data_IF_857367985132
#
_entry.id   IF_857367985132
#
_cell.length_a   1.000
_cell.length_b   1.000
_cell.length_c   1.000
_cell.angle_alpha   90.00
_cell.angle_beta   90.00
_cell.angle_gamma   90.00
#
_symmetry.space_group_name_H-M   'P 1'
#
loop_
_entity.id
_entity.type
_entity.pdbx_description
1 polymer ?
#
# COMPACT_ATOMS: atom_id res chain seq x y z
N UNK A 1 -10.02 -10.17 15.48
CA UNK A 1 -8.88 -10.73 14.46
C UNK A 1 -8.31 -9.68 14.04
N UNK A 2 -7.40 -10.07 14.09
CA UNK A 2 -5.88 -8.96 14.34
C UNK A 2 -5.76 -8.83 12.65
N UNK A 3 -5.50 -7.49 12.32
CA UNK A 3 -5.06 -6.73 10.91
C UNK A 3 -4.59 -7.87 10.05
N UNK A 4 -3.23 -8.31 10.38
CA UNK A 4 -2.51 -8.96 9.80
C UNK A 4 -3.39 -10.42 9.32
N UNK A 5 -3.82 -11.00 10.15
CA UNK A 5 -4.81 -12.28 10.14
C UNK A 5 -5.91 -11.86 8.48
N UNK A 6 -6.47 -10.28 8.54
CA UNK A 6 -7.26 -9.98 7.85
C UNK A 6 -6.47 -9.79 6.45
N UNK A 7 -5.42 -9.45 6.38
CA UNK A 7 -4.39 -9.31 4.90
C UNK A 7 -4.70 -10.97 4.51
N UNK A 8 -4.17 -11.58 5.79
CA UNK A 8 -3.59 -13.33 5.15
C UNK A 8 -5.22 -13.63 4.49
N UNK A 9 -6.28 -13.61 5.25
CA UNK A 9 -7.30 -14.29 4.46
C UNK A 9 -7.73 -13.58 3.18
N UNK A 10 -7.34 -12.57 3.01
CA UNK A 10 -7.70 -11.46 1.76
C UNK A 10 -6.70 -12.11 1.20
N UNK A 11 -5.93 -11.97 1.07
CA UNK A 11 -4.88 -12.71 0.43
C UNK A 11 -4.90 -14.31 -0.07
N UNK A 12 -5.25 -14.87 0.28
CA UNK A 12 -5.77 -16.68 0.34
C UNK A 12 -6.96 -16.77 -0.53
N UNK A 13 -7.83 -15.32 -0.80
CA UNK A 13 -9.10 -15.60 -1.12
C UNK A 13 -9.06 -14.61 -2.42
N UNK A 14 -7.50 -14.52 -3.09
CA UNK A 14 -7.14 -13.55 -4.26
C UNK A 14 -7.51 -12.33 -4.59
N UNK A 15 -7.93 -11.30 -3.01
CA UNK A 15 -8.75 -10.21 -3.19
C UNK A 15 -7.61 -9.71 -3.25
N UNK A 16 -6.31 -9.88 -2.91
CA UNK A 16 -5.23 -8.33 -3.10
C UNK A 16 -4.19 -9.20 -4.21
N UNK A 17 -5.35 -9.73 -5.84
CA UNK A 17 -4.44 -9.43 -6.74
C UNK A 17 -4.17 -8.34 -7.31
N UNK A 18 -5.13 -7.34 -7.14
CA UNK A 18 -4.93 -5.95 -7.98
C UNK A 18 -4.16 -5.36 -7.31
N UNK A 19 -3.57 -5.21 -5.82
CA UNK A 19 -3.11 -4.64 -5.07
C UNK A 19 -1.25 -5.18 -5.62
N UNK A 20 -1.44 -6.52 -5.97
CA UNK A 20 -0.18 -7.28 -6.44
C UNK A 20 0.22 -6.31 -7.88
N UNK A 21 -1.13 -6.49 -8.69
CA UNK A 21 -0.48 -5.62 -10.06
C UNK A 21 0.45 -4.21 -9.70
N UNK A 22 -1.19 -3.72 -8.89
CA UNK A 22 -0.17 -1.97 -8.55
C UNK A 22 1.38 -1.95 -8.03
N UNK A 23 1.30 -2.83 -7.26
CA UNK A 23 2.72 -3.41 -6.66
C UNK A 23 3.79 -2.99 -8.12
N UNK A 24 3.38 -4.46 -8.74
CA UNK A 24 4.72 -4.43 -9.86
C UNK A 24 4.51 -2.95 -10.66
N UNK A 25 3.56 -2.31 -11.09
CA UNK A 25 3.56 -1.33 -12.03
C UNK A 25 4.60 -0.22 -11.25
N UNK A 26 4.16 0.39 -10.33
CA UNK A 26 4.96 0.88 -9.18
C UNK A 26 6.43 0.66 -9.61
N UNK A 27 6.79 -0.58 -8.97
CA UNK A 27 8.13 -1.10 -8.85
C UNK A 27 9.37 -0.11 -10.36
N UNK A 28 8.01 -1.07 -11.28
CA UNK A 28 8.61 -0.42 -12.72
C UNK A 28 8.86 1.11 -12.91
N UNK A 29 8.06 2.00 -11.89
CA UNK A 29 7.83 3.00 -12.89
C UNK A 29 8.52 3.60 -11.82
N UNK A 30 8.98 3.17 -11.02
CA UNK A 30 9.48 4.49 -9.45
C UNK A 30 11.06 3.44 -9.31
N UNK A 31 11.51 2.73 -10.37
CA UNK A 31 13.16 1.81 -9.92
C UNK A 31 14.31 2.80 -10.29
N UNK A 32 14.36 4.05 -10.44
CA UNK A 32 15.38 4.79 -9.88
C UNK A 32 15.41 5.49 -9.23
N UNK A 33 14.33 5.72 -8.60
CA UNK A 33 14.01 6.48 -7.72
C UNK A 33 14.38 5.31 -6.05
N UNK A 34 13.58 3.97 -6.24
CA UNK A 34 13.65 3.10 -5.28
C UNK A 34 14.91 2.94 -4.87
N UNK A 35 16.28 2.52 -5.98
CA UNK A 35 17.88 2.53 -5.68
C UNK A 35 18.41 3.91 -5.80
N UNK A 36 18.03 5.04 -6.06
CA UNK A 36 18.61 6.44 -5.31
C UNK A 36 18.11 6.11 -3.92
N UNK A 37 17.16 5.79 -3.56
CA UNK A 37 16.90 5.56 -2.21
C UNK A 37 17.45 4.76 -1.21
N UNK A 38 17.57 3.95 -1.56
CA UNK A 38 18.68 3.04 -1.10
C UNK A 38 20.50 3.33 -0.91
N UNK A 39 20.47 3.59 -2.03
CA UNK A 39 22.20 4.21 -1.78
C UNK A 39 22.51 5.34 -0.60
N UNK A 40 20.97 6.24 -0.69
CA UNK A 40 20.86 7.38 0.51
C UNK A 40 20.79 6.44 1.80
N UNK A 41 20.00 5.73 1.87
CA UNK A 41 19.88 5.17 3.30
C UNK A 41 21.39 4.30 3.86
N UNK A 42 22.18 3.59 2.94
CA UNK A 42 23.57 3.14 3.06
C UNK A 42 24.04 3.98 3.47
N UNK A 43 24.43 5.21 2.78
CA UNK A 43 25.44 6.41 3.49
C UNK A 43 24.53 6.97 4.89
N UNK A 44 23.60 7.06 5.16
CA UNK A 44 23.14 7.47 6.34
C UNK A 44 22.80 7.00 7.37
N UNK A 45 23.27 5.70 7.00
CA UNK A 45 22.99 4.54 8.33
C UNK A 45 24.66 3.79 8.47
N UNK A 46 25.28 4.06 7.37
CA UNK A 46 26.61 3.93 7.06
C UNK A 46 26.68 2.28 7.35
N UNK A 47 25.37 1.71 6.76
CA UNK A 47 25.74 0.23 6.66
C UNK A 47 24.47 -0.53 5.08
N UNK A 48 25.49 -1.46 4.48
CA UNK A 48 24.49 -2.13 3.46
C UNK A 48 23.56 -2.54 3.78
N UNK A 49 22.10 -1.87 2.88
CA UNK A 49 20.65 -2.39 2.95
C UNK A 49 20.77 -3.49 1.47
N UNK A 50 19.70 -4.61 2.05
CA UNK A 50 19.26 -5.28 0.90
C UNK A 50 18.41 -4.92 0.31
N UNK A 51 17.59 -5.47 -0.90
CA UNK A 51 17.20 -4.56 -2.20
C UNK A 51 16.00 -5.02 -1.56
N UNK A 52 15.52 -6.18 -0.69
CA UNK A 52 13.95 -6.28 0.08
C UNK A 52 13.61 -5.47 0.75
N UNK A 53 15.07 -4.87 1.92
CA UNK A 53 14.53 -3.94 3.30
C UNK A 53 14.39 -2.61 2.67
N UNK A 54 15.32 -1.94 1.18
CA UNK A 54 14.74 -0.45 0.94
C UNK A 54 13.56 -0.73 0.18
N UNK A 55 13.47 -1.73 -0.46
CA UNK A 55 11.78 -1.68 -1.12
C UNK A 55 10.52 -1.65 0.36
N UNK A 56 10.74 -2.07 1.31
CA UNK A 56 10.09 -1.96 2.36
C UNK A 56 10.38 -0.55 3.10
N UNK A 57 11.46 0.17 3.10
CA UNK A 57 11.45 1.37 3.85
C UNK A 57 11.05 2.35 2.93
N UNK A 58 10.95 1.96 1.27
CA UNK A 58 10.64 2.93 0.48
C UNK A 58 8.82 2.97 0.68
N UNK A 59 8.36 1.97 0.61
CA UNK A 59 6.42 1.89 0.58
C UNK A 59 6.28 2.55 1.63
N UNK A 60 7.19 2.78 3.52
CA UNK A 60 7.06 3.26 4.35
C UNK A 60 6.93 4.47 4.13
N UNK A 61 7.86 5.02 3.55
CA UNK A 61 8.61 6.39 2.87
C UNK A 61 6.88 7.17 2.37
N UNK A 62 6.39 6.04 1.68
CA UNK A 62 5.70 7.20 0.61
C UNK A 62 4.60 6.48 0.94
N UNK A 63 4.36 5.28 1.39
CA UNK A 63 2.90 5.18 2.07
C UNK A 63 1.88 4.36 1.20
N UNK A 64 1.68 5.36 -0.03
CA UNK A 64 0.73 5.08 -1.58
C UNK A 64 1.59 4.43 -2.73
N UNK A 65 1.26 3.41 -3.15
CA UNK A 65 1.96 3.13 -4.79
C UNK A 65 0.72 3.44 -5.64
N UNK A 66 -0.48 3.84 -5.56
CA UNK A 66 -1.23 4.02 -6.41
C UNK A 66 -2.71 4.99 -6.02
N UNK A 67 -2.55 6.20 -5.60
CA UNK A 67 -3.31 7.14 -5.15
C UNK A 67 -4.93 6.98 -5.63
N UNK A 68 -5.05 6.94 -6.81
CA UNK A 68 -6.14 6.67 -7.88
C UNK A 68 -7.08 5.29 -6.57
N UNK A 69 -6.35 4.31 -6.96
CA UNK A 69 -6.83 3.17 -6.35
C UNK A 69 -7.25 3.07 -5.00
N UNK A 70 -6.27 3.81 -3.72
CA UNK A 70 -6.54 4.12 -2.41
C UNK A 70 -7.76 4.89 -2.89
N UNK A 71 -7.45 6.32 -3.36
CA UNK A 71 -8.98 6.91 -3.17
C UNK A 71 -10.42 5.90 -3.07
N UNK A 72 -9.87 4.66 -4.50
CA UNK A 72 -11.93 4.33 -4.89
C UNK A 72 -11.53 2.90 -4.25
N UNK A 73 -11.02 2.87 -3.39
CA UNK A 73 -10.82 1.61 -2.01
C UNK A 73 -11.34 2.18 -1.11
N UNK A 74 -10.34 3.86 -0.49
CA UNK A 74 -11.50 4.35 0.51
C UNK A 74 -12.99 4.66 0.71
N UNK A 75 -13.20 4.84 -0.44
CA UNK A 75 -14.62 6.01 -1.13
C UNK A 75 -15.32 3.66 -0.47
N UNK A 76 -14.85 2.88 -1.40
CA UNK A 76 -15.47 1.67 -1.16
C UNK A 76 -15.83 1.06 0.25
N UNK A 77 -14.67 1.53 0.88
CA UNK A 77 -15.05 1.30 2.45
C UNK A 77 -15.97 2.04 3.15
N UNK A 78 -16.31 2.93 2.70
CA UNK A 78 -17.13 4.70 3.26
C UNK A 78 -18.29 3.52 2.86
N UNK A 79 -18.78 3.39 1.72
CA UNK A 79 -19.94 3.25 1.41
C UNK A 79 -20.41 1.86 2.00
N UNK A 80 -19.70 0.80 2.12
CA UNK A 80 -20.00 -0.18 2.65
C UNK A 80 -20.08 -0.03 4.06
N UNK A 81 -19.51 1.07 4.44
CA UNK A 81 -20.18 1.31 6.45
C UNK A 81 -21.11 1.93 6.57
N UNK A 82 -21.30 3.35 5.71
CA UNK A 82 -22.69 3.69 5.71
C UNK A 82 -23.32 4.11 5.14
N UNK A 83 -23.31 2.86 3.93
CA UNK A 83 -24.38 2.76 2.88
C UNK A 83 -24.64 3.24 1.60
N UNK A 84 -24.82 2.72 0.55
CA UNK A 84 -24.50 2.64 -0.82
C UNK A 84 -25.11 4.20 -1.35
N UNK A 85 -26.04 4.69 -0.58
CA UNK A 85 -26.34 6.21 -0.99
C UNK A 85 -25.31 7.26 -0.41
N UNK A 86 -24.18 7.09 -0.50
CA UNK A 86 -23.16 7.88 -0.18
C UNK A 86 -22.41 8.29 -1.29
N UNK A 87 -23.03 9.91 -2.35
CA UNK A 87 -23.10 9.98 -3.56
C UNK A 87 -21.25 10.51 -3.75
N UNK A 88 -20.79 10.19 -4.81
CA UNK A 88 -18.98 10.27 -5.10
C UNK A 88 -18.74 11.72 -5.28
N UNK A 89 -19.92 12.70 -5.21
CA UNK A 89 -19.79 13.98 -5.45
C UNK A 89 -19.96 14.21 -4.25
N UNK A 90 -20.46 13.88 -3.21
CA UNK A 90 -20.67 13.94 -1.62
C UNK A 90 -19.45 13.86 -0.28
N UNK A 91 -18.16 13.33 -1.59
CA UNK A 91 -17.19 13.55 -0.36
C UNK A 91 -16.82 14.19 0.64
N UNK A 92 -17.45 15.54 0.53
CA UNK A 92 -17.85 17.01 1.61
C UNK A 92 -18.43 16.36 2.57
N UNK A 93 -19.24 15.74 2.08
CA UNK A 93 -20.47 15.23 3.07
C UNK A 93 -20.09 15.34 4.80
N UNK A 94 -20.72 15.84 5.64
CA UNK A 94 -20.32 15.29 7.02
C UNK A 94 -19.33 14.30 7.57
N UNK A 95 -20.72 13.38 7.14
CA UNK A 95 -20.43 12.03 7.38
C UNK A 95 -19.33 11.00 6.79
N UNK A 96 -19.20 11.92 5.42
CA UNK A 96 -17.55 11.01 5.31
C UNK A 96 -16.00 12.00 5.71
N UNK A 97 -16.43 12.98 6.14
CA UNK A 97 -15.37 13.32 6.76
C UNK A 97 -14.78 13.18 8.04
N UNK A 98 -15.99 12.86 8.66
CA UNK A 98 -15.86 12.32 10.22
C UNK A 98 -15.51 10.88 10.26
N UNK A 99 -15.89 9.89 9.00
CA UNK A 99 -15.76 8.71 9.06
C UNK A 99 -13.80 8.91 8.35
N UNK A 100 -13.41 9.42 7.97
CA UNK A 100 -12.25 9.44 7.58
C UNK A 100 -11.01 10.03 8.42
N UNK A 101 -11.80 11.04 9.36
CA UNK A 101 -11.16 10.85 10.70
C UNK A 101 -11.23 9.75 11.42
N UNK A 102 -11.75 9.66 11.36
CA UNK A 102 -12.03 8.46 12.82
C UNK A 102 -11.07 7.07 12.13
N UNK A 103 -11.61 6.50 11.32
CA UNK A 103 -11.07 5.38 10.34
C UNK A 103 -9.95 5.38 9.87
N UNK A 104 -9.97 6.29 8.84
CA UNK A 104 -8.60 6.85 8.55
C UNK A 104 -7.01 6.79 8.43
N UNK A 105 -6.56 6.51 9.46
CA UNK A 105 -5.59 6.35 10.44
C UNK A 105 -4.81 4.34 10.34
N UNK A 106 -6.04 4.52 11.00
CA UNK A 106 -6.09 2.66 10.77
C UNK A 106 -6.29 1.92 9.31
N UNK A 107 -7.17 2.41 8.74
CA UNK A 107 -7.30 2.15 7.24
C UNK A 107 -6.40 2.44 6.61
N UNK A 108 -5.09 3.59 6.17
CA UNK A 108 -4.12 3.85 5.70
C UNK A 108 -2.54 2.37 6.31
N UNK A 109 -2.79 2.34 7.25
CA UNK A 109 -2.28 1.07 8.38
C UNK A 109 -2.49 -0.11 7.92
N UNK A 110 -3.39 -0.05 7.68
CA UNK A 110 -4.25 -1.96 7.28
C UNK A 110 -3.38 -2.00 5.39
N UNK A 111 -3.25 -0.67 4.98
CA UNK A 111 -3.20 -0.62 3.54
C UNK A 111 -1.63 -0.80 3.21
N UNK A 112 -0.73 -0.09 4.05
CA UNK A 112 0.55 -0.57 4.00
C UNK A 112 0.56 -1.69 4.77
N UNK A 113 0.26 -2.87 5.56
CA UNK A 113 0.72 -3.70 6.38
C UNK A 113 0.21 -4.68 4.78
N UNK A 114 -1.22 -4.66 4.07
CA UNK A 114 -1.09 -5.83 2.94
C UNK A 114 -0.27 -5.07 1.55
N UNK A 115 0.09 -4.13 1.24
CA UNK A 115 1.79 -3.98 0.42
C UNK A 115 2.28 -4.75 0.83
N UNK A 116 2.76 -4.71 1.71
CA UNK A 116 4.16 -5.37 2.55
C UNK A 116 4.06 -6.86 1.86
N UNK A 117 3.17 -7.27 2.72
CA UNK A 117 2.67 -8.72 2.96
C UNK A 117 2.79 -9.07 1.69
N UNK A 118 2.03 -8.37 0.45
CA UNK A 118 1.76 -8.21 -1.13
C UNK A 118 3.77 -8.75 -1.76
N UNK A 119 4.00 -7.76 -1.27
CA UNK A 119 5.52 -7.60 -1.36
C UNK A 119 6.24 -8.70 -0.84
N UNK A 120 6.21 -9.44 0.21
CA UNK A 120 6.75 -10.98 1.14
C UNK A 120 6.56 -12.05 0.10
N UNK A 121 5.07 -12.16 -0.11
CA UNK A 121 4.57 -13.37 -0.91
C UNK A 121 5.17 -13.44 -2.08
N UNK A 122 5.50 -12.52 -2.99
CA UNK A 122 6.16 -12.61 -3.66
C UNK A 122 7.27 -12.05 -4.37
N UNK A 123 7.71 -12.36 -3.09
CA UNK A 123 9.39 -11.56 -2.84
C UNK A 123 10.36 -11.29 -4.27
N UNK A 124 10.57 -12.94 -4.82
CA UNK A 124 11.62 -13.01 -5.99
C UNK A 124 10.71 -12.02 -7.03
N UNK A 125 9.93 -12.14 -7.68
CA UNK A 125 9.34 -12.18 -8.64
C UNK A 125 8.97 -10.31 -8.57
N UNK A 126 8.61 -9.67 -7.67
CA UNK A 126 9.01 -8.46 -7.35
C UNK A 126 10.75 -7.92 -7.50
N UNK A 127 11.18 -8.47 -6.64
CA UNK A 127 13.12 -8.34 -6.73
C UNK A 127 13.66 -8.41 -7.88
N UNK A 128 13.27 -9.41 -8.64
CA UNK A 128 14.00 -9.66 -9.80
C UNK A 128 13.25 -8.42 -11.24
N UNK A 129 12.06 -7.66 -10.44
CA UNK A 129 11.63 -6.38 -11.56
C UNK A 129 13.09 -5.14 -10.89
N UNK A 130 13.07 -5.12 -10.03
CA UNK A 130 13.90 -4.18 -9.88
C UNK A 130 15.59 -4.62 -9.54
N UNK A 131 15.82 -5.57 -10.03
CA UNK A 131 17.02 -5.99 -10.55
C UNK A 131 17.89 -6.08 -12.03
N UNK A 132 16.88 -6.04 -12.87
CA UNK A 132 17.01 -5.77 -14.46
C UNK A 132 17.11 -4.51 -14.76
#
# INVERSE_FOLDING_TARGET
MDEIEKVKVSYARGELEPLRQQLENFILTHRAQILQFKNEEEKNWAQELDLATAMKLFILKVRTIDIEAEMRDQIRAIKMELGENVDENEIHNSKCIDWIRKHGPSWRGYRVLAIIYVFDQNKDLMLSRLAM
#
